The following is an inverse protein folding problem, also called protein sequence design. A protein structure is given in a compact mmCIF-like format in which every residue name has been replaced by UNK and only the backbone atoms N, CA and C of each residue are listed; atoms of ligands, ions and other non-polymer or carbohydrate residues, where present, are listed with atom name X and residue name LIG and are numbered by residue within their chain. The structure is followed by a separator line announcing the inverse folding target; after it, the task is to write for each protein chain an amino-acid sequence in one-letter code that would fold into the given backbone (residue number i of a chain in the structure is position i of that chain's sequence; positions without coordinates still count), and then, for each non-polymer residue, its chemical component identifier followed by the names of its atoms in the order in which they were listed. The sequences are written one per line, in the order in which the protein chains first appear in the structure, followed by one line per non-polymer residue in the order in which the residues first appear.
data_IF_195148147168
#
_entry.id   IF_195148147168
#
_cell.length_a   1.000
_cell.length_b   1.000
_cell.length_c   1.000
_cell.angle_alpha   90.00
_cell.angle_beta   90.00
_cell.angle_gamma   90.00
#
_symmetry.space_group_name_H-M   'P 1'
#
loop_
_entity.id
_entity.type
_entity.pdbx_description
1 polymer ?
#
# COMPACT_ATOMS: atom_id res chain seq x y z
N UNK A 1 87.91 -60.95 -16.32
CA UNK A 1 87.00 -60.50 -16.60
C UNK A 1 85.79 -61.29 -15.54
N UNK A 2 85.36 -59.63 -15.33
CA UNK A 2 83.86 -59.56 -15.60
C UNK A 2 83.28 -58.14 -15.01
N UNK A 3 82.69 -57.37 -15.72
CA UNK A 3 82.44 -56.05 -16.35
C UNK A 3 82.14 -55.41 -15.08
N UNK A 4 82.39 -54.49 -15.02
CA UNK A 4 81.76 -52.85 -14.02
C UNK A 4 80.56 -52.98 -14.34
N UNK A 5 79.64 -52.98 -13.34
CA UNK A 5 78.25 -53.03 -13.42
C UNK A 5 77.52 -51.45 -13.68
N UNK A 6 77.13 -51.30 -14.89
CA UNK A 6 77.07 -50.05 -15.12
C UNK A 6 75.61 -49.39 -13.84
N UNK A 7 76.52 -48.06 -13.67
CA UNK A 7 75.41 -47.26 -12.46
C UNK A 7 74.57 -46.14 -13.87
N UNK A 8 73.51 -47.03 -13.72
CA UNK A 8 72.09 -46.47 -14.13
C UNK A 8 71.83 -45.05 -13.74
N UNK A 9 72.02 -43.80 -14.24
CA UNK A 9 72.21 -42.70 -14.06
C UNK A 9 70.49 -42.09 -13.91
N UNK A 10 69.73 -42.51 -12.94
CA UNK A 10 68.13 -42.37 -12.57
C UNK A 10 68.24 -40.80 -12.99
N UNK A 11 67.38 -40.12 -14.23
CA UNK A 11 66.99 -38.82 -13.94
C UNK A 11 66.48 -38.13 -12.71
N UNK A 12 67.18 -36.75 -12.59
CA UNK A 12 66.61 -35.91 -10.87
C UNK A 12 65.24 -36.20 -10.83
N UNK A 13 64.59 -36.81 -9.68
CA UNK A 13 63.06 -36.45 -9.60
C UNK A 13 62.96 -34.89 -9.81
N UNK A 14 61.93 -35.11 -10.23
CA UNK A 14 61.08 -33.48 -10.80
C UNK A 14 60.65 -32.61 -9.30
N UNK A 15 60.90 -31.37 -9.71
CA UNK A 15 60.81 -30.65 -8.06
C UNK A 15 59.27 -30.84 -8.07
N UNK A 16 59.13 -30.86 -6.96
CA UNK A 16 57.43 -31.02 -6.72
C UNK A 16 56.58 -29.95 -7.29
N UNK A 17 55.62 -29.75 -8.07
CA UNK A 17 54.68 -28.57 -8.56
C UNK A 17 54.83 -27.40 -7.67
N UNK A 18 55.46 -26.17 -7.46
CA UNK A 18 54.94 -25.73 -6.50
C UNK A 18 53.43 -25.52 -6.32
N UNK A 19 52.99 -25.39 -5.09
CA UNK A 19 51.58 -25.48 -4.51
C UNK A 19 51.47 -24.18 -5.20
N UNK A 20 50.36 -23.65 -5.68
CA UNK A 20 49.97 -22.38 -6.38
C UNK A 20 49.51 -21.89 -4.94
N UNK A 21 50.37 -20.86 -4.93
CA UNK A 21 50.15 -19.80 -3.90
C UNK A 21 48.70 -19.55 -3.97
N UNK A 22 47.91 -20.00 -3.74
CA UNK A 22 46.80 -19.39 -3.68
C UNK A 22 46.72 -17.96 -3.13
N UNK A 23 46.36 -17.02 -3.30
CA UNK A 23 46.31 -15.53 -3.09
C UNK A 23 46.13 -15.22 -1.73
N UNK A 24 47.03 -15.10 -0.43
CA UNK A 24 46.57 -15.19 0.34
C UNK A 24 46.37 -14.19 1.34
N UNK A 25 46.85 -13.35 0.48
CA UNK A 25 46.79 -11.84 0.56
C UNK A 25 45.87 -11.12 0.32
N UNK A 26 44.75 -11.45 -0.88
CA UNK A 26 43.49 -11.62 -1.39
C UNK A 26 42.20 -12.04 -0.50
N UNK A 27 42.54 -13.46 0.03
CA UNK A 27 41.63 -14.15 0.80
C UNK A 27 41.68 -13.06 2.57
N UNK A 28 43.07 -12.70 2.66
CA UNK A 28 43.13 -11.81 4.21
C UNK A 28 42.90 -10.40 3.91
N UNK A 29 42.53 -10.35 2.65
CA UNK A 29 41.54 -8.69 2.83
C UNK A 29 39.94 -9.01 2.60
N UNK A 30 39.23 -9.77 2.33
CA UNK A 30 38.21 -10.53 2.07
C UNK A 30 37.22 -10.32 3.52
N UNK A 31 38.28 -11.20 4.54
CA UNK A 31 37.39 -11.77 5.52
C UNK A 31 37.26 -10.09 6.59
N UNK A 32 35.66 -10.11 6.60
CA UNK A 32 35.16 -9.14 7.41
C UNK A 32 35.64 -9.60 8.91
N UNK A 33 35.74 -8.37 9.66
CA UNK A 33 36.19 -7.96 11.37
C UNK A 33 36.24 -9.32 11.85
N UNK A 34 35.02 -10.21 12.05
CA UNK A 34 34.46 -10.67 12.62
C UNK A 34 35.17 -12.34 12.01
N UNK A 35 35.87 -12.36 10.61
CA UNK A 35 36.19 -13.89 10.67
C UNK A 35 35.40 -14.58 9.19
N UNK A 36 34.28 -13.80 8.74
CA UNK A 36 32.98 -14.51 7.81
C UNK A 36 33.53 -13.58 6.56
N UNK A 37 33.24 -14.36 5.67
CA UNK A 37 32.97 -13.90 3.79
C UNK A 37 31.94 -13.01 3.97
N UNK A 38 32.78 -11.78 3.80
CA UNK A 38 31.66 -10.97 2.97
C UNK A 38 30.22 -11.38 2.32
N UNK A 39 29.26 -10.43 2.77
CA UNK A 39 27.88 -10.45 1.45
C UNK A 39 28.01 -10.71 0.21
N UNK A 40 28.85 -9.60 -0.61
CA UNK A 40 29.72 -9.71 -1.93
C UNK A 40 30.12 -10.99 -1.95
N UNK A 41 30.67 -12.04 -1.28
CA UNK A 41 31.29 -13.09 -1.74
C UNK A 41 30.30 -14.33 -2.01
N UNK A 42 29.60 -14.27 -1.13
CA UNK A 42 28.27 -15.17 -1.22
C UNK A 42 27.11 -15.16 -2.26
N UNK A 43 27.05 -14.09 -2.88
CA UNK A 43 26.29 -13.56 -3.59
C UNK A 43 24.83 -12.35 -3.40
N UNK A 44 24.87 -12.71 -1.89
CA UNK A 44 24.20 -11.22 -1.40
C UNK A 44 24.66 -9.94 -1.38
N UNK A 45 23.80 -9.17 -1.20
CA UNK A 45 24.31 -7.62 -1.13
C UNK A 45 23.74 -6.81 -2.69
N UNK A 46 24.68 -5.69 -2.69
CA UNK A 46 24.64 -4.96 -3.73
C UNK A 46 23.03 -3.45 -3.86
N UNK A 47 23.13 -2.98 -4.93
CA UNK A 47 22.26 -1.63 -5.15
C UNK A 47 21.31 -1.54 -5.11
N UNK A 48 20.55 -2.83 -5.10
CA UNK A 48 19.09 -2.93 -5.27
C UNK A 48 18.85 -2.52 -3.60
N UNK A 49 17.08 -2.45 -3.07
CA UNK A 49 17.02 -2.13 -2.14
C UNK A 49 16.65 -3.21 -1.05
N UNK A 50 17.06 -4.65 -1.42
CA UNK A 50 17.26 -5.74 -0.94
C UNK A 50 18.51 -5.96 -0.57
N UNK A 51 19.43 -5.53 -1.14
CA UNK A 51 21.05 -5.84 -0.98
C UNK A 51 21.34 -4.72 -0.28
N UNK A 52 20.74 -3.33 -0.47
CA UNK A 52 21.18 -2.08 0.28
C UNK A 52 20.86 -2.50 1.95
N UNK A 53 19.37 -3.24 2.43
CA UNK A 53 18.94 -3.96 3.82
C UNK A 53 20.27 -4.64 4.05
N UNK A 54 20.50 -6.04 3.25
CA UNK A 54 21.29 -6.64 3.85
C UNK A 54 23.24 -6.39 4.13
N UNK A 55 23.53 -5.64 2.73
CA UNK A 55 24.60 -4.63 3.54
C UNK A 55 24.38 -3.48 5.06
N UNK A 56 23.55 -3.38 5.18
CA UNK A 56 23.41 -2.47 6.35
C UNK A 56 23.28 -3.72 7.39
N UNK A 57 22.60 -4.31 7.51
CA UNK A 57 22.52 -5.72 8.56
C UNK A 57 24.08 -6.35 8.54
N UNK A 58 24.56 -6.80 7.69
CA UNK A 58 26.47 -7.20 7.51
C UNK A 58 27.05 -5.80 8.58
N UNK A 59 27.32 -4.96 8.22
CA UNK A 59 28.00 -3.70 8.54
C UNK A 59 27.38 -3.64 10.54
N UNK A 60 26.06 -3.39 10.86
CA UNK A 60 25.85 -3.64 11.79
C UNK A 60 26.28 -5.04 12.33
N UNK A 61 26.10 -5.99 12.28
CA UNK A 61 27.20 -7.70 12.50
C UNK A 61 27.98 -7.26 12.80
N UNK A 62 28.90 -7.13 12.15
CA UNK A 62 30.04 -7.19 12.22
C UNK A 62 30.77 -5.89 12.60
N UNK A 63 30.24 -4.78 12.61
CA UNK A 63 31.03 -3.79 13.44
C UNK A 63 30.65 -4.13 14.94
N UNK A 64 29.81 -4.45 15.22
CA UNK A 64 29.49 -4.00 16.60
C UNK A 64 28.87 -5.52 17.15
N UNK A 65 29.58 -6.79 16.51
CA UNK A 65 29.48 -7.83 17.23
C UNK A 65 28.17 -8.04 17.56
N UNK A 66 26.76 -7.80 17.11
CA UNK A 66 25.78 -8.21 17.72
C UNK A 66 24.68 -9.05 17.38
N UNK A 67 24.29 -10.34 18.04
CA UNK A 67 23.63 -11.32 17.14
C UNK A 67 22.63 -11.21 16.15
N UNK A 68 22.27 -11.57 14.98
CA UNK A 68 21.87 -11.82 14.24
C UNK A 68 20.02 -11.17 14.41
N UNK A 69 19.60 -12.06 15.23
CA UNK A 69 18.04 -11.23 15.67
C UNK A 69 18.38 -10.02 16.51
N UNK A 70 19.10 -9.56 16.65
CA UNK A 70 19.77 -8.24 16.92
C UNK A 70 19.67 -7.27 16.43
N UNK A 71 20.66 -7.84 15.58
CA UNK A 71 20.75 -6.68 14.08
C UNK A 71 19.77 -6.50 13.16
N UNK A 72 18.69 -7.62 12.81
CA UNK A 72 17.92 -7.64 12.90
C UNK A 72 16.63 -6.68 13.43
N UNK A 73 16.70 -6.64 14.74
CA UNK A 73 15.98 -5.83 15.58
C UNK A 73 16.07 -4.62 15.28
N UNK A 74 17.64 -3.95 15.34
CA UNK A 74 17.92 -2.37 15.28
C UNK A 74 17.71 -2.03 13.97
N UNK A 75 17.97 -3.22 12.83
CA UNK A 75 17.50 -2.82 11.38
C UNK A 75 16.09 -2.08 11.61
N UNK A 76 15.34 -2.87 11.96
CA UNK A 76 13.80 -2.87 11.60
C UNK A 76 13.43 -1.08 12.47
N UNK A 77 14.49 -1.36 13.58
CA UNK A 77 13.98 -0.02 14.62
C UNK A 77 14.34 1.48 13.70
N UNK A 78 15.47 1.27 13.02
CA UNK A 78 16.22 2.05 12.56
C UNK A 78 15.11 2.86 11.19
N UNK A 79 14.69 1.65 10.49
CA UNK A 79 13.89 1.94 9.55
C UNK A 79 12.26 2.89 10.13
N UNK A 80 11.38 1.85 11.03
CA UNK A 80 10.62 2.57 11.60
C UNK A 80 10.64 4.03 12.51
N UNK A 81 11.60 4.48 12.51
CA UNK A 81 12.10 5.78 13.71
C UNK A 81 12.64 6.59 12.07
N UNK A 82 12.94 6.16 10.84
CA UNK A 82 13.09 7.33 9.64
C UNK A 82 11.54 7.39 9.18
N UNK A 83 10.56 6.49 8.81
CA UNK A 83 9.13 6.48 8.56
C UNK A 83 8.35 6.86 9.33
N UNK A 84 8.87 7.23 11.06
CA UNK A 84 7.96 8.11 11.71
C UNK A 84 7.71 9.47 11.74
N UNK A 85 8.09 9.95 10.68
CA UNK A 85 7.61 11.34 10.70
C UNK A 85 6.52 11.41 9.71
N UNK A 86 6.39 9.96 8.88
CA UNK A 86 5.31 9.88 7.67
C UNK A 86 3.98 9.08 8.42
N UNK A 87 4.18 8.43 9.79
CA UNK A 87 3.24 7.95 10.78
C UNK A 87 2.55 9.13 11.14
N UNK A 88 3.10 10.12 11.41
CA UNK A 88 3.16 11.22 12.44
C UNK A 88 1.88 12.09 11.41
N UNK A 89 1.89 12.17 9.82
CA UNK A 89 1.67 12.73 9.16
C UNK A 89 0.60 12.73 8.83
N UNK A 90 0.34 11.22 8.66
CA UNK A 90 -0.94 10.77 8.34
C UNK A 90 -2.15 10.32 9.50
N UNK A 91 -1.34 10.11 11.00
CA UNK A 91 -2.21 10.44 12.22
C UNK A 91 -2.91 11.71 12.33
N UNK A 92 -1.85 12.60 11.85
CA UNK A 92 -2.55 14.30 11.61
C UNK A 92 -4.40 14.56 11.23
N UNK A 93 -3.78 13.91 9.61
CA UNK A 93 -4.67 13.97 8.54
C UNK A 93 -5.93 12.71 9.03
N UNK A 94 -5.80 11.66 9.53
CA UNK A 94 -6.99 10.88 10.07
C UNK A 94 -7.75 11.63 11.27
N UNK A 95 -6.92 12.20 12.39
CA UNK A 95 -7.89 13.03 13.32
C UNK A 95 -8.94 13.91 12.40
N UNK A 96 -8.36 14.50 11.92
CA UNK A 96 -9.29 15.90 11.28
C UNK A 96 -10.33 15.25 10.39
N UNK A 97 -9.81 14.08 9.51
CA UNK A 97 -11.08 13.31 8.66
C UNK A 97 -11.80 12.94 9.85
N UNK A 98 -11.60 12.06 10.68
CA UNK A 98 -12.29 11.66 11.97
C UNK A 98 -13.36 12.70 12.31
N UNK A 99 -12.88 13.46 12.59
CA UNK A 99 -13.91 15.11 13.08
C UNK A 99 -14.57 15.44 12.58
N UNK A 100 -14.26 15.42 11.21
CA UNK A 100 -15.56 15.74 9.97
C UNK A 100 -16.06 15.05 8.73
N UNK A 101 -16.04 13.51 9.77
CA UNK A 101 -16.78 12.36 9.39
C UNK A 101 -18.30 12.32 8.97
N UNK A 102 -19.15 13.37 10.13
CA UNK A 102 -20.43 13.13 9.94
C UNK A 102 -20.86 13.68 8.88
N UNK A 103 -20.22 15.00 8.43
CA UNK A 103 -20.60 16.02 7.43
C UNK A 103 -20.04 15.68 6.06
N UNK A 104 -18.92 14.63 6.14
CA UNK A 104 -18.44 13.53 4.84
C UNK A 104 -19.20 13.24 4.62
N UNK A 105 -20.26 11.79 5.09
CA UNK A 105 -21.42 11.07 5.19
C UNK A 105 -22.49 11.95 4.50
N UNK A 106 -23.53 12.68 5.08
CA UNK A 106 -23.93 13.60 5.05
C UNK A 106 -23.82 13.73 3.10
N UNK A 107 -22.96 14.33 2.63
CA UNK A 107 -22.67 15.23 1.12
C UNK A 107 -22.83 13.32 0.67
N UNK A 108 -21.97 12.85 1.08
CA UNK A 108 -21.75 11.73 0.18
C UNK A 108 -23.43 10.54 0.25
N UNK A 109 -24.23 10.76 1.01
CA UNK A 109 -25.42 9.96 1.09
C UNK A 109 -26.52 11.25 -0.19
N UNK A 110 -26.34 11.97 0.23
CA UNK A 110 -26.61 13.34 -0.87
C UNK A 110 -26.17 12.66 -2.26
N UNK A 111 -25.10 12.84 -2.75
CA UNK A 111 -24.46 12.41 -3.82
C UNK A 111 -24.89 11.04 -4.43
N UNK A 112 -25.19 10.31 -3.30
CA UNK A 112 -25.53 8.74 -3.53
C UNK A 112 -27.15 9.02 -3.92
N UNK A 113 -27.79 9.49 -3.50
CA UNK A 113 -29.78 9.89 -3.54
C UNK A 113 -29.64 10.54 -4.95
N UNK A 114 -28.89 11.70 -4.76
CA UNK A 114 -28.63 12.19 -6.72
C UNK A 114 -28.57 11.44 -7.38
N UNK A 115 -27.68 10.47 -7.70
CA UNK A 115 -27.38 9.27 -8.13
C UNK A 115 -28.13 8.91 -9.02
N UNK A 116 -29.28 8.12 -7.34
CA UNK A 116 -30.11 7.16 -7.67
C UNK A 116 -30.88 7.44 -8.07
N UNK A 117 -31.25 8.98 -8.53
CA UNK A 117 -32.54 9.75 -9.07
C UNK A 117 -32.29 10.20 -10.56
N UNK A 118 -31.13 9.75 -10.87
CA UNK A 118 -30.28 9.89 -12.36
C UNK A 118 -30.57 11.10 -12.56
N UNK A 119 -30.22 12.43 -11.03
CA UNK A 119 -30.06 13.33 -11.52
C UNK A 119 -28.52 13.64 -11.75
N UNK A 120 -27.47 13.73 -12.82
CA UNK A 120 -26.00 13.83 -13.06
C UNK A 120 -25.43 14.76 -12.05
N UNK A 121 -26.47 16.11 -12.58
CA UNK A 121 -26.02 17.57 -12.49
C UNK A 121 -26.20 17.58 -10.88
N UNK A 122 -27.10 16.93 -10.35
CA UNK A 122 -26.82 17.31 -8.48
C UNK A 122 -25.79 16.17 -8.13
N UNK A 123 -25.83 14.99 -8.48
CA UNK A 123 -24.72 14.29 -8.57
C UNK A 123 -22.80 14.78 -8.81
N UNK A 124 -23.24 15.56 -9.56
CA UNK A 124 -21.43 16.54 -9.94
C UNK A 124 -21.53 17.08 -8.77
N UNK A 125 -22.67 17.87 -8.47
CA UNK A 125 -22.57 19.26 -8.07
C UNK A 125 -22.39 18.61 -6.45
N UNK A 126 -23.03 17.98 -5.67
CA UNK A 126 -22.56 17.03 -4.23
C UNK A 126 -21.04 17.02 -4.13
N UNK A 127 -20.32 15.58 -5.57
CA UNK A 127 -19.52 15.50 -5.58
C UNK A 127 -18.24 16.93 -5.60
N UNK A 128 -18.35 17.77 -5.73
CA UNK A 128 -17.34 18.91 -5.99
C UNK A 128 -17.82 20.13 -5.11
N UNK A 129 -18.85 19.89 -4.10
CA UNK A 129 -19.07 19.96 -2.75
C UNK A 129 -18.11 19.67 -1.56
N UNK A 130 -18.69 17.80 -1.56
CA UNK A 130 -17.46 17.27 -1.21
C UNK A 130 -16.02 17.50 -1.22
N UNK A 131 -15.85 17.78 -2.75
CA UNK A 131 -14.09 17.81 -2.87
C UNK A 131 -13.91 19.10 -1.86
N UNK A 132 -14.55 20.32 -2.50
CA UNK A 132 -14.39 21.86 -1.77
C UNK A 132 -14.53 22.09 -0.17
N UNK A 133 -15.14 20.90 0.40
CA UNK A 133 -15.54 20.56 1.81
C UNK A 133 -13.99 20.37 2.17
N UNK A 134 -13.49 18.65 1.69
CA UNK A 134 -12.52 18.50 2.62
C UNK A 134 -11.36 18.98 2.21
N UNK A 135 -11.33 19.96 0.80
CA UNK A 135 -9.71 20.77 1.40
C UNK A 135 -10.22 22.39 1.70
N UNK A 136 -11.16 22.89 2.21
CA UNK A 136 -11.57 23.56 3.38
C UNK A 136 -10.90 22.94 4.31
N UNK A 137 -11.00 21.93 4.76
CA UNK A 137 -10.71 20.99 6.11
C UNK A 137 -9.65 20.78 6.45
N UNK A 138 -9.08 20.74 4.77
CA UNK A 138 -7.55 20.83 5.20
C UNK A 138 -7.25 18.66 5.32
N UNK A 139 -8.58 18.14 4.78
CA UNK A 139 -8.66 16.35 4.69
C UNK A 139 -8.52 16.19 3.27
N UNK A 140 -7.15 15.28 3.56
CA UNK A 140 -6.65 14.33 2.25
C UNK A 140 -6.83 12.81 2.65
N UNK A 141 -7.43 12.02 1.88
CA UNK A 141 -7.36 10.55 1.72
C UNK A 141 -6.12 10.15 1.67
N UNK A 142 -5.44 10.68 0.35
CA UNK A 142 -4.36 9.99 0.03
C UNK A 142 -2.93 10.43 1.06
N UNK A 143 -3.26 11.16 2.14
CA UNK A 143 -2.10 11.17 2.92
C UNK A 143 -2.13 10.15 4.20
N UNK A 144 -3.57 9.44 4.07
CA UNK A 144 -3.56 8.36 5.04
C UNK A 144 -2.91 6.64 4.38
N UNK A 145 -2.94 6.76 2.82
CA UNK A 145 -2.32 6.05 2.23
C UNK A 145 -0.70 6.05 2.33
N UNK A 146 -0.21 7.06 2.68
CA UNK A 146 1.16 7.52 2.29
C UNK A 146 2.15 6.19 3.03
N UNK A 147 1.98 6.16 4.42
CA UNK A 147 2.28 5.08 5.03
C UNK A 147 2.20 3.58 4.57
N UNK A 148 1.19 2.71 3.90
CA UNK A 148 1.08 1.64 3.69
C UNK A 148 1.78 1.63 2.59
N UNK A 149 2.16 2.99 1.62
CA UNK A 149 3.00 2.77 0.03
C UNK A 149 4.29 3.06 0.53
N UNK A 150 4.59 4.04 1.27
CA UNK A 150 6.36 3.80 1.58
C UNK A 150 6.58 2.33 2.23
N UNK A 151 5.72 1.80 3.44
CA UNK A 151 6.33 0.39 4.25
C UNK A 151 6.33 -0.55 3.30
N UNK A 152 5.65 -0.91 2.30
CA UNK A 152 5.43 -2.32 1.24
C UNK A 152 6.43 -2.24 0.60
N UNK A 153 7.57 -1.28 -0.12
CA UNK A 153 8.46 -1.73 -0.56
C UNK A 153 9.83 -1.82 0.49
N UNK A 154 9.41 -1.52 1.97
CA UNK A 154 10.54 -1.58 2.45
C UNK A 154 10.35 -3.24 3.05
N UNK A 155 8.84 -3.65 3.31
CA UNK A 155 8.57 -5.05 3.82
C UNK A 155 9.32 -6.00 2.90
N UNK A 156 9.12 -5.46 1.45
CA UNK A 156 9.54 -6.64 0.28
C UNK A 156 11.04 -6.47 0.78
N UNK A 157 11.67 -5.53 0.63
CA UNK A 157 13.29 -5.20 0.85
C UNK A 157 13.68 -6.27 2.06
N UNK A 158 13.08 -5.83 3.07
CA UNK A 158 13.82 -7.11 4.14
C UNK A 158 12.90 -8.58 4.00
N UNK A 159 11.86 -8.95 3.52
CA UNK A 159 11.52 -10.41 3.44
C UNK A 159 12.27 -10.60 2.38
N UNK A 160 12.57 -10.01 0.89
CA UNK A 160 13.26 -10.89 0.20
C UNK A 160 14.85 -11.06 0.49
N UNK A 161 15.35 -9.79 1.40
CA UNK A 161 16.64 -9.74 2.03
C UNK A 161 17.19 -10.92 2.91
N UNK A 162 16.33 -10.91 4.19
CA UNK A 162 16.19 -11.89 5.13
C UNK A 162 16.21 -13.71 4.59
N UNK A 163 14.89 -13.66 3.13
CA UNK A 163 14.70 -14.80 3.20
C UNK A 163 15.90 -15.67 1.91
N UNK A 164 16.70 -14.51 1.40
CA UNK A 164 17.83 -14.94 0.52
C UNK A 164 19.11 -15.09 1.44
N UNK A 165 19.02 -14.33 2.92
CA UNK A 165 20.01 -14.86 4.16
C UNK A 165 19.97 -16.10 4.59
N UNK A 166 18.47 -16.66 4.22
CA UNK A 166 18.36 -17.73 4.77
C UNK A 166 18.48 -19.15 3.78
N UNK A 167 18.48 -18.76 2.79
CA UNK A 167 18.80 -19.88 2.00
C UNK A 167 20.01 -19.59 1.34
N UNK A 168 20.98 -18.77 1.43
CA UNK A 168 22.62 -18.72 1.40
C UNK A 168 23.11 -19.32 2.37
N UNK A 169 24.90 -19.44 2.33
CA UNK A 169 25.60 -20.16 3.77
C UNK A 169 25.46 -19.42 4.52
N UNK A 170 24.84 -18.44 4.58
CA UNK A 170 25.57 -17.22 6.12
C UNK A 170 25.19 -17.91 7.03
N UNK A 171 26.48 -18.71 7.23
CA UNK A 171 26.45 -19.92 8.19
C UNK A 171 26.30 -19.06 10.33
N UNK A 172 26.98 -18.01 10.14
CA UNK A 172 26.87 -17.34 11.05
C UNK A 172 25.05 -17.05 11.98
N UNK A 173 24.10 -17.21 10.90
CA UNK A 173 22.73 -17.23 11.12
C UNK A 173 22.23 -18.43 11.83
N UNK A 174 23.02 -19.57 11.78
CA UNK A 174 22.37 -20.41 12.42
C UNK A 174 22.24 -20.66 13.83
N UNK A 175 23.33 -19.62 14.71
CA UNK A 175 23.37 -19.76 15.76
C UNK A 175 23.16 -17.98 16.33
N UNK A 176 23.11 -17.89 15.55
CA UNK A 176 22.71 -16.37 15.85
C UNK A 176 21.47 -15.44 16.11
N UNK A 177 20.22 -16.57 16.36
CA UNK A 177 18.87 -16.15 17.25
C UNK A 177 18.98 -16.50 18.24
N UNK A 178 17.22 -16.05 18.89
CA UNK A 178 17.74 -16.42 20.60
C UNK A 178 16.20 -17.00 20.76
N UNK A 179 17.17 -17.34 22.54
CA UNK A 179 16.22 -18.24 23.53
C UNK A 179 16.16 -19.44 22.71
N UNK A 180 14.89 -19.85 22.19
CA UNK A 180 14.14 -21.22 21.79
C UNK A 180 14.46 -21.26 20.30
N UNK A 181 14.64 -20.31 19.30
CA UNK A 181 14.82 -19.60 17.58
C UNK A 181 16.32 -19.75 17.55
N UNK A 182 17.06 -20.75 17.89
CA UNK A 182 18.63 -20.40 17.78
C UNK A 182 19.26 -20.32 16.34
N UNK A 183 18.54 -20.84 15.67
CA UNK A 183 18.74 -21.60 14.16
C UNK A 183 17.57 -20.27 13.44
N UNK A 184 17.97 -18.76 12.83
CA UNK A 184 17.41 -18.10 12.30
C UNK A 184 17.02 -18.89 10.42
N UNK A 185 17.54 -19.84 10.12
CA UNK A 185 17.50 -19.83 8.65
C UNK A 185 16.74 -20.76 8.70
N UNK A 186 16.13 -21.48 9.30
CA UNK A 186 15.19 -22.66 9.60
C UNK A 186 13.88 -22.10 10.38
N UNK A 187 12.85 -22.96 9.82
CA UNK A 187 11.33 -22.55 10.50
C UNK A 187 11.51 -22.72 11.99
N UNK A 188 10.84 -22.01 12.86
CA UNK A 188 10.97 -22.25 14.52
C UNK A 188 10.36 -23.52 14.81
N UNK A 189 10.84 -24.06 15.43
CA UNK A 189 10.68 -25.64 15.71
C UNK A 189 9.30 -25.50 16.51
N UNK A 190 9.16 -24.77 17.76
CA UNK A 190 8.10 -24.69 18.84
C UNK A 190 6.71 -23.97 18.46
N UNK A 191 6.57 -23.23 16.85
CA UNK A 191 5.80 -22.33 15.89
C UNK A 191 5.17 -21.26 17.47
N UNK A 192 6.15 -20.74 17.83
CA UNK A 192 6.21 -19.56 19.04
C UNK A 192 6.26 -18.46 17.87
N UNK A 193 7.23 -18.12 17.21
CA UNK A 193 7.19 -16.88 16.40
C UNK A 193 6.46 -16.84 15.38
N UNK A 194 5.56 -17.38 14.98
CA UNK A 194 4.27 -17.70 14.67
C UNK A 194 3.28 -17.26 15.13
N UNK A 195 3.13 -17.89 16.29
CA UNK A 195 1.88 -17.13 17.44
C UNK A 195 2.51 -15.79 17.42
N UNK A 196 3.63 -15.72 17.95
CA UNK A 196 3.48 -14.24 18.49
C UNK A 196 3.43 -12.90 17.46
N UNK A 197 3.91 -13.35 16.21
CA UNK A 197 3.88 -12.68 15.09
C UNK A 197 2.04 -12.19 14.40
N UNK A 198 1.63 -13.59 14.50
CA UNK A 198 0.16 -13.28 14.00
C UNK A 198 -0.55 -12.27 15.45
N UNK A 199 -0.20 -12.74 17.02
CA UNK A 199 -0.86 -12.25 17.62
C UNK A 199 -0.67 -10.44 17.55
N UNK A 200 0.69 -10.18 17.62
CA UNK A 200 1.17 -8.84 17.60
C UNK A 200 0.56 -8.38 16.38
N UNK A 201 0.41 -8.72 15.16
CA UNK A 201 0.07 -8.47 14.20
C UNK A 201 -1.46 -8.21 14.12
N UNK A 202 -2.44 -8.77 15.08
CA UNK A 202 -4.15 -8.59 15.69
C UNK A 202 -4.14 -7.56 16.02
N UNK A 203 -2.85 -7.27 17.39
CA UNK A 203 -3.35 -6.38 18.02
C UNK A 203 -2.89 -4.97 17.16
N UNK A 204 -1.88 -5.34 16.47
CA UNK A 204 -1.28 -3.69 15.91
C UNK A 204 -2.80 -3.52 14.86
N UNK A 205 -3.73 -4.39 14.05
CA UNK A 205 -4.45 -3.76 13.31
C UNK A 205 -6.12 -3.40 14.37
N UNK A 206 -5.89 -4.41 15.28
CA UNK A 206 -6.87 -3.68 16.62
C UNK A 206 -6.61 -1.88 16.90
N UNK A 207 -5.55 -1.93 17.35
CA UNK A 207 -5.06 -0.65 18.01
C UNK A 207 -4.88 0.35 16.97
N UNK A 208 -4.58 -0.33 15.80
CA UNK A 208 -4.58 0.69 14.55
C UNK A 208 -5.63 1.51 13.86
N UNK A 209 -6.98 0.37 14.10
CA UNK A 209 -8.11 0.67 13.46
C UNK A 209 -8.52 1.68 14.32
N UNK A 210 -8.50 1.47 15.57
CA UNK A 210 -9.27 2.23 16.77
C UNK A 210 -8.80 3.71 16.55
N UNK A 211 -7.70 3.89 16.18
CA UNK A 211 -7.15 5.41 15.92
C UNK A 211 -7.29 6.32 14.62
N UNK A 212 -7.50 5.18 13.51
CA UNK A 212 -8.33 5.76 12.17
C UNK A 212 -9.69 5.59 12.46
N UNK A 213 -10.72 5.39 13.68
CA UNK A 213 -12.27 5.41 13.43
C UNK A 213 -12.93 5.07 12.32
N UNK A 214 -12.42 4.22 11.59
CA UNK A 214 -13.37 4.06 10.34
C UNK A 214 -14.98 3.79 10.14
N UNK A 215 -15.38 4.96 10.79
CA UNK A 215 -16.83 5.01 10.99
C UNK A 215 -18.15 5.29 10.23
N UNK A 216 -17.67 4.67 9.06
CA UNK A 216 -19.08 4.55 7.88
C UNK A 216 -19.52 3.28 8.17
N UNK A 217 -20.24 3.07 7.94
CA UNK A 217 -22.09 1.97 7.80
C UNK A 217 -21.24 0.80 7.11
N UNK A 218 -20.34 1.06 6.22
CA UNK A 218 -19.94 0.12 4.98
C UNK A 218 -18.55 -0.75 5.44
N UNK A 219 -17.76 0.03 6.48
CA UNK A 219 -16.65 -0.25 7.09
C UNK A 219 -16.63 -1.95 8.23
N UNK A 220 -17.44 -1.88 9.27
CA UNK A 220 -17.76 -3.06 10.00
C UNK A 220 -17.60 -4.18 9.31
N UNK A 221 -17.28 -4.29 8.20
CA UNK A 221 -16.73 -5.92 7.33
C UNK A 221 -15.93 -6.11 7.20
N UNK A 222 -15.31 -4.66 6.98
CA UNK A 222 -13.66 -4.42 6.64
C UNK A 222 -13.13 -4.70 7.71
N UNK A 223 -13.34 -4.12 9.06
CA UNK A 223 -12.65 -4.65 10.30
C UNK A 223 -12.62 -6.34 10.57
N UNK A 224 -13.96 -7.10 10.43
CA UNK A 224 -14.00 -7.89 10.00
C UNK A 224 -12.74 -9.00 9.35
N UNK A 225 -12.99 -8.42 8.04
CA UNK A 225 -11.55 -9.29 7.33
C UNK A 225 -10.44 -9.25 7.77
N UNK A 226 -10.25 -7.67 8.37
CA UNK A 226 -8.90 -7.07 8.90
C UNK A 226 -8.43 -8.02 10.33
N UNK A 227 -9.75 -8.52 10.78
CA UNK A 227 -9.18 -8.97 12.05
C UNK A 227 -9.42 -10.94 11.74
N UNK A 228 -9.57 -11.17 10.53
CA UNK A 228 -9.39 -12.51 10.34
C UNK A 228 -8.24 -12.65 9.66
N UNK A 229 -7.40 -11.73 9.06
CA UNK A 229 -6.23 -11.48 8.33
C UNK A 229 -4.93 -12.12 9.46
N UNK A 230 -5.01 -12.11 10.56
CA UNK A 230 -3.67 -12.68 11.16
C UNK A 230 -3.75 -14.15 11.22
N UNK A 231 -4.78 -14.40 11.21
CA UNK A 231 -5.46 -16.10 11.29
C UNK A 231 -5.79 -16.56 10.08
N UNK A 232 -5.54 -16.36 9.12
CA UNK A 232 -5.68 -16.72 7.99
C UNK A 232 -3.75 -16.79 7.79
N UNK A 233 -3.10 -15.87 7.81
CA UNK A 233 -1.61 -15.92 7.63
C UNK A 233 -0.57 -16.86 8.66
N UNK A 234 -1.45 -17.02 9.60
CA UNK A 234 -0.50 -18.04 10.44
C UNK A 234 -0.19 -19.38 9.75
N UNK A 235 -1.30 -20.25 9.46
CA UNK A 235 -0.57 -21.22 8.98
C UNK A 235 0.44 -21.33 7.90
N UNK A 236 0.39 -19.94 7.09
CA UNK A 236 1.17 -20.05 6.00
C UNK A 236 2.62 -19.14 6.33
N UNK A 237 2.57 -18.52 7.80
CA UNK A 237 3.89 -18.70 8.57
C UNK A 237 4.94 -19.81 8.85
N UNK A 238 4.25 -20.86 8.90
CA UNK A 238 4.93 -21.54 10.35
C UNK A 238 5.75 -22.26 9.29
N UNK A 239 5.74 -22.01 8.04
CA UNK A 239 7.19 -22.87 7.30
C UNK A 239 7.93 -21.84 7.18
N UNK A 240 8.26 -20.16 7.52
CA UNK A 240 8.92 -19.50 7.13
C UNK A 240 10.25 -19.81 8.45
N UNK A 241 11.28 -19.35 7.53
CA UNK A 241 12.66 -18.96 8.37
C UNK A 241 12.47 -18.30 9.60
N UNK A 242 13.10 -18.61 10.60
CA UNK A 242 12.64 -17.54 11.72
C UNK A 242 13.11 -16.25 11.58
N UNK A 243 13.96 -16.09 10.54
CA UNK A 243 14.48 -14.92 10.35
C UNK A 243 13.81 -13.76 9.63
N UNK A 244 12.63 -14.32 9.13
CA UNK A 244 11.33 -13.20 8.51
C UNK A 244 10.42 -13.06 9.91
N UNK A 245 9.98 -13.97 10.57
CA UNK A 245 9.05 -13.86 11.59
C UNK A 245 9.75 -13.16 12.25
N UNK A 246 11.23 -12.79 13.01
CA UNK A 246 12.06 -11.98 13.55
C UNK A 246 11.94 -10.90 13.33
N UNK A 247 11.89 -10.18 11.76
CA UNK A 247 11.34 -9.03 12.18
C UNK A 247 10.50 -8.83 11.80
N UNK A 248 9.16 -9.11 11.47
CA UNK A 248 7.78 -9.39 10.96
C UNK A 248 7.40 -8.70 12.68
N UNK A 249 8.22 -10.06 13.78
CA UNK A 249 7.76 -10.25 15.35
C UNK A 249 8.05 -8.33 15.55
N UNK A 250 9.51 -8.04 15.46
CA UNK A 250 9.75 -6.56 15.95
C UNK A 250 9.14 -5.49 15.61
N UNK A 251 8.66 -5.77 14.21
CA UNK A 251 8.74 -4.68 13.55
C UNK A 251 6.56 -4.08 14.14
N UNK A 252 5.91 -5.30 14.67
CA UNK A 252 4.97 -5.24 14.77
C UNK A 252 4.48 -4.64 16.50
N UNK A 253 5.94 -5.48 17.24
CA UNK A 253 6.20 -4.16 18.66
C UNK A 253 6.53 -3.45 18.63
N UNK A 254 7.44 -2.78 17.55
CA UNK A 254 7.65 -1.21 17.03
C UNK A 254 6.30 -0.67 16.98
N UNK A 255 5.88 -0.92 16.01
CA UNK A 255 4.30 -0.34 16.29
C UNK A 255 3.58 0.10 16.62
N UNK A 256 3.48 -1.45 17.97
CA UNK A 256 2.78 -1.19 18.86
C UNK A 256 3.02 -0.11 19.90
N UNK A 257 4.25 0.02 20.21
CA UNK A 257 5.32 1.36 20.82
C UNK A 257 4.96 2.57 20.13
N UNK A 258 5.28 2.94 18.95
CA UNK A 258 4.46 3.74 18.31
C UNK A 258 2.92 4.25 18.50
N UNK A 259 1.73 3.50 18.16
CA UNK A 259 1.12 3.50 18.51
C UNK A 259 0.80 3.77 20.05
N UNK A 260 1.22 3.02 20.95
CA UNK A 260 1.09 3.22 22.40
C UNK A 260 1.42 4.86 22.24
N UNK A 261 2.55 5.35 21.98
CA UNK A 261 2.88 6.34 22.42
C UNK A 261 2.16 7.77 21.90
N UNK A 262 1.48 7.42 20.57
CA UNK A 262 0.54 8.40 19.70
C UNK A 262 -0.57 8.40 20.62
N UNK A 263 -0.67 7.51 21.60
CA UNK A 263 -1.96 7.34 22.37
C UNK A 263 -1.99 8.11 23.37
N UNK A 264 -0.61 9.08 23.96
CA UNK A 264 -0.44 9.39 25.23
C UNK A 264 -0.49 11.10 24.54
N UNK A 265 -1.45 11.66 25.66
CA UNK A 265 -2.16 13.30 25.20
C UNK A 265 -1.25 14.40 25.26
N UNK A 266 0.22 14.75 25.69
CA UNK A 266 1.20 15.55 26.14
C UNK A 266 2.04 15.14 24.39
N UNK A 267 2.15 13.31 23.89
CA UNK A 267 2.98 13.72 22.63
C UNK A 267 1.92 13.61 21.87
N UNK A 268 0.60 13.55 21.35
CA UNK A 268 -0.35 14.22 20.56
C UNK A 268 -0.63 15.88 20.66
N UNK A 269 -0.62 16.28 21.72
CA UNK A 269 -0.25 17.81 21.72
C UNK A 269 1.04 18.53 21.40
N UNK A 270 1.80 17.51 21.39
CA UNK A 270 3.27 17.97 20.68
C UNK A 270 3.61 17.95 19.15
N UNK A 271 3.32 17.10 18.75
CA UNK A 271 2.91 16.98 17.03
C UNK A 271 1.52 17.33 16.53
N UNK A 272 0.96 18.10 17.26
CA UNK A 272 -0.06 18.63 16.78
C UNK A 272 -1.11 17.76 16.33
N UNK A 273 -1.89 16.99 16.60
CA UNK A 273 -2.36 15.67 16.80
C UNK A 273 -4.00 16.05 17.22
N UNK A 274 -4.76 16.46 16.37
CA UNK A 274 -6.10 16.74 16.89
C UNK A 274 -6.54 15.92 17.83
N UNK A 275 -7.51 16.35 18.95
CA UNK A 275 -8.22 15.52 19.38
C UNK A 275 -9.46 14.70 18.99
N UNK A 276 -9.30 13.57 18.88
CA UNK A 276 -10.71 12.67 18.59
C UNK A 276 -11.97 13.03 19.16
N UNK A 277 -12.60 13.90 18.65
CA UNK A 277 -13.92 14.00 19.08
C UNK A 277 -14.76 12.84 18.57
N UNK A 278 -15.83 11.95 19.72
CA UNK A 278 -16.82 10.91 19.30
C UNK A 278 -17.88 11.60 19.18
N UNK A 279 -17.77 11.01 18.30
CA UNK A 279 -19.87 11.65 17.21
C UNK A 279 -20.31 10.61 17.76
N UNK A 280 -22.03 11.21 18.51
CA UNK A 280 -22.79 10.17 19.05
C UNK A 280 -23.06 9.60 17.55
N UNK A 281 -23.87 8.34 18.02
CA UNK A 281 -24.05 7.32 16.88
C UNK A 281 -25.40 7.77 15.67
N UNK A 282 -25.88 8.72 16.54
CA UNK A 282 -27.26 9.35 16.27
C UNK A 282 -27.18 10.22 15.07
N UNK A 283 -25.97 10.90 14.82
CA UNK A 283 -25.28 12.36 14.43
C UNK A 283 -25.11 11.33 13.07
N UNK A 284 -25.03 10.65 12.47
CA UNK A 284 -24.70 9.68 11.01
C UNK A 284 -26.06 9.65 11.15
N UNK A 285 -26.07 10.17 9.51
CA UNK A 285 -27.37 10.18 8.71
C UNK A 285 -27.61 8.26 8.49
N UNK A 286 -28.25 7.58 9.71
CA UNK A 286 -28.39 6.31 9.10
C UNK A 286 -29.44 5.55 8.16
N UNK A 287 -29.02 6.17 7.19
CA UNK A 287 -29.74 5.11 6.15
C UNK A 287 -29.10 3.87 5.55
N UNK A 288 -29.69 2.47 6.72
CA UNK A 288 -29.40 1.16 5.82
C UNK A 288 -28.26 0.53 6.45
N UNK A 289 -28.00 -0.17 7.49
CA UNK A 289 -26.41 -0.53 7.60
C UNK A 289 -26.94 -1.91 6.49
N UNK A 290 -26.55 -1.68 5.52
CA UNK A 290 -26.31 -2.37 4.41
C UNK A 290 -25.44 -3.56 4.69
N UNK A 291 -25.15 -4.75 4.82
CA UNK A 291 -23.91 -5.83 4.89
C UNK A 291 -23.15 -5.25 3.81
N UNK A 292 -21.81 -6.27 4.24
CA UNK A 292 -20.75 -6.00 2.78
C UNK A 292 -21.38 -6.38 1.89
N UNK A 293 -21.62 -7.34 1.44
CA UNK A 293 -22.25 -7.59 0.09
C UNK A 293 -22.94 -6.26 -0.60
N UNK A 294 -24.15 -6.21 -0.02
CA UNK A 294 -25.40 -4.56 -0.10
C UNK A 294 -24.47 -3.51 -0.31
N UNK A 295 -23.16 -2.93 0.40
CA UNK A 295 -22.64 -2.16 0.24
C UNK A 295 -21.24 -2.10 -0.83
N UNK A 296 -20.79 -3.26 -1.43
CA UNK A 296 -20.18 -3.88 -2.23
C UNK A 296 -21.07 -4.02 -3.47
N UNK A 297 -21.99 -4.24 -3.66
CA UNK A 297 -23.17 -4.48 -4.60
C UNK A 297 -23.65 -2.87 -4.98
N UNK A 298 -24.20 -2.25 -3.95
CA UNK A 298 -23.91 -0.64 -4.16
C UNK A 298 -23.08 -0.13 -4.61
N UNK A 299 -21.80 -0.18 -4.17
CA UNK A 299 -21.21 0.31 -5.04
C UNK A 299 -20.57 0.27 -6.48
N UNK A 300 -20.54 -1.17 -6.68
CA UNK A 300 -20.86 -1.69 -7.99
C UNK A 300 -22.28 -1.51 -9.03
N UNK A 301 -23.30 -0.70 -8.31
CA UNK A 301 -24.32 -0.19 -9.03
C UNK A 301 -24.06 1.16 -8.93
N UNK A 302 -23.57 1.73 -7.78
CA UNK A 302 -22.98 2.86 -8.16
C UNK A 302 -21.18 3.21 -8.70
N UNK A 303 -21.16 2.22 -9.43
CA UNK A 303 -20.11 2.09 -10.73
C UNK A 303 -20.85 2.23 -11.99
N UNK A 304 -21.54 1.39 -12.58
CA UNK A 304 -22.42 1.02 -13.47
C UNK A 304 -23.32 2.50 -13.73
N UNK A 305 -23.61 2.81 -12.93
CA UNK A 305 -24.85 3.95 -13.03
C UNK A 305 -23.69 5.33 -13.25
N UNK A 306 -22.53 5.63 -13.13
CA UNK A 306 -21.62 6.59 -13.82
C UNK A 306 -21.30 6.12 -14.90
N UNK A 307 -20.94 4.63 -15.37
CA UNK A 307 -20.41 4.89 -16.59
C UNK A 307 -21.21 4.84 -17.66
N UNK A 308 -22.81 4.78 -17.00
CA UNK A 308 -24.07 4.77 -17.96
C UNK A 308 -24.26 6.07 -18.53
N UNK A 309 -24.24 7.16 -17.50
CA UNK A 309 -24.04 8.89 -17.61
C UNK A 309 -23.65 9.91 -18.27
N UNK A 310 -21.69 9.09 -17.67
CA UNK A 310 -20.53 8.75 -18.60
C UNK A 310 -21.03 8.72 -20.09
N UNK A 311 -21.37 7.49 -20.20
CA UNK A 311 -21.50 7.06 -21.88
C UNK A 311 -22.86 8.01 -22.70
N UNK A 312 -23.62 8.30 -22.06
CA UNK A 312 -25.32 8.93 -22.24
C UNK A 312 -24.49 10.54 -22.56
N UNK A 313 -23.98 11.30 -21.41
CA UNK A 313 -22.69 12.28 -22.01
C UNK A 313 -22.15 12.54 -23.18
N UNK A 314 -21.28 11.25 -23.53
CA UNK A 314 -19.93 10.98 -24.48
C UNK A 314 -21.06 10.98 -25.52
N UNK A 315 -21.95 10.34 -26.07
CA UNK A 315 -23.01 10.18 -26.97
C UNK A 315 -23.67 11.02 -27.36
N UNK A 316 -24.01 12.37 -26.12
CA UNK A 316 -24.28 13.66 -26.85
C UNK A 316 -24.03 14.45 -27.14
N UNK A 317 -22.65 14.22 -27.00
CA UNK A 317 -21.31 15.21 -27.25
C UNK A 317 -20.77 15.25 -28.70
N UNK A 318 -21.12 13.37 -29.22
CA UNK A 318 -20.87 13.07 -30.44
C UNK A 318 -22.41 13.24 -31.53
N UNK A 319 -23.52 13.16 -30.74
CA UNK A 319 -24.62 14.14 -31.77
C UNK A 319 -24.57 15.40 -31.56
N UNK A 320 -24.00 16.36 -30.93
CA UNK A 320 -24.13 17.87 -31.01
C UNK A 320 -22.62 18.29 -32.18
N UNK A 321 -21.63 17.64 -31.85
CA UNK A 321 -20.48 17.65 -32.58
C UNK A 321 -21.09 17.64 -34.30
N UNK A 322 -21.64 15.71 -34.13
CA UNK A 322 -22.03 15.27 -35.61
C UNK A 322 -23.32 16.55 -36.07
N UNK A 323 -23.98 17.00 -35.07
CA UNK A 323 -25.23 18.21 -35.76
C UNK A 323 -24.43 19.61 -36.07
N UNK A 324 -23.31 20.13 -35.60
CA UNK A 324 -22.23 21.12 -35.97
C UNK A 324 -21.70 20.65 -37.66
N UNK A 325 -21.58 19.58 -37.54
CA UNK A 325 -20.66 19.32 -38.80
C UNK A 325 -21.44 18.62 -40.33
N UNK A 326 -22.58 18.46 -39.61
CA UNK A 326 -23.20 18.16 -40.75
C UNK A 326 -23.90 18.88 -41.79
N UNK A 327 -24.67 18.92 -43.22
CA UNK A 327 -25.33 19.43 -43.82
C UNK A 327 -26.25 20.26 -43.31
N UNK A 328 -26.35 21.21 -43.79
CA UNK A 328 -27.92 22.36 -43.18
C UNK A 328 -28.58 21.51 -43.88
N UNK A 329 -29.64 21.24 -42.49
CA UNK A 329 -31.16 20.68 -43.53
C UNK A 329 -31.87 21.88 -43.24
N UNK A 330 -32.46 21.99 -44.13
CA UNK A 330 -33.65 22.73 -44.74
C UNK A 330 -34.95 22.62 -43.50
N UNK A 331 -35.10 23.99 -42.62
CA UNK A 331 -35.91 24.05 -42.24
C UNK A 331 -37.11 25.04 -42.53
N UNK A 332 -38.52 24.89 -42.30
CA UNK A 332 -39.61 26.18 -42.78
C UNK A 332 -39.87 26.69 -41.95
N UNK A 333 -40.28 27.95 -42.04
CA UNK A 333 -40.75 28.90 -41.34
C UNK A 333 -42.05 28.86 -40.45
N UNK A 334 -43.24 27.98 -41.04
CA UNK A 334 -43.99 27.04 -41.06
C UNK A 334 -44.44 25.03 -41.18
N UNK A 335 -45.17 25.11 -40.29
CA UNK A 335 -45.14 23.66 -40.48
C UNK A 335 -45.92 23.52 -41.56
N UNK A 336 -45.14 22.64 -42.28
CA UNK A 336 -45.76 22.28 -44.01
C UNK A 336 -46.47 21.71 -43.53
N UNK A 337 -46.78 20.99 -42.43
CA UNK A 337 -47.80 19.27 -42.55
C UNK A 337 -49.05 19.80 -42.36
N UNK A 338 -49.40 21.41 -41.80
CA UNK A 338 -50.22 21.87 -41.56
C UNK A 338 -50.83 22.45 -42.83
N UNK A 339 -51.84 22.62 -43.15
CA UNK A 339 -52.71 23.43 -44.48
C UNK A 339 -52.95 24.54 -44.43
N UNK A 340 -52.43 25.80 -44.68
CA UNK A 340 -52.83 27.15 -44.62
C UNK A 340 -54.13 27.34 -45.23
N UNK A 341 -55.42 27.58 -44.25
CA UNK A 341 -56.52 27.77 -44.69
C UNK A 341 -56.33 29.53 -45.57
N UNK A 342 -56.22 29.03 -46.91
CA UNK A 342 -56.16 30.42 -47.68
C UNK A 342 -57.05 31.06 -47.34
N UNK A 343 -57.39 32.03 -46.82
CA UNK A 343 -58.47 33.60 -46.40
C UNK A 343 -58.95 34.19 -47.44
N UNK A 344 -59.31 33.70 -48.68
CA UNK A 344 -59.22 34.83 -49.69
C UNK A 344 -60.26 36.24 -49.61
N UNK A 345 -59.50 36.90 -49.07
CA UNK A 345 -60.32 38.37 -48.98
C UNK A 345 -60.88 38.91 -50.07
N UNK A 346 -62.00 38.80 -50.40
CA UNK A 346 -62.32 39.66 -51.82
C UNK A 346 -61.84 41.09 -52.20
N UNK A 347 -61.62 41.21 -53.64
CA UNK A 347 -61.40 41.85 -54.40
C UNK A 347 -62.61 42.75 -54.13
N UNK A 348 -63.62 43.88 -53.47
CA UNK A 348 -63.91 45.07 -53.63
C UNK A 348 -63.78 45.85 -54.56
N UNK A 349 -64.85 45.45 -56.07
CA UNK A 349 -64.61 46.23 -57.17
C UNK A 349 -65.31 47.68 -56.64
N UNK A 350 -64.77 48.83 -57.42
CA UNK A 350 -65.57 50.00 -57.59
C UNK A 350 -66.83 50.50 -58.36
N UNK A 351 -67.81 50.96 -57.57
CA UNK A 351 -69.21 50.83 -58.27
C UNK A 351 -69.18 52.73 -58.87
N UNK A 352 -69.54 52.64 -59.64
CA UNK A 352 -69.17 53.98 -60.94
C UNK A 352 -70.57 55.16 -60.33
N UNK A 353 -70.47 56.19 -60.35
CA UNK A 353 -71.10 57.18 -60.31
C UNK A 353 -71.00 58.62 -61.44
N UNK A 354 -71.40 59.00 -61.64
CA UNK A 354 -71.97 60.34 -62.19
C UNK A 354 -71.55 61.52 -61.89
N UNK A 355 -70.47 62.65 -62.01
CA UNK A 355 -70.92 63.71 -63.51
C UNK A 355 -69.86 64.51 -63.82
#
# INVERSE_FOLDING_TARGET
AVSTKELVDLPAIPEAPVVPVADSQLLMETITLNGEPPFASIGLGGWSPVGIVQNCMEFVHCTWDIPWWGTIAIGTLVVRTIIFPLVILAQRNSAKMSNNMPQMQVLQLKMTEARQSGNAIESARYAQEMMLFMREKGVNPLKNMIVPLAQAPLFISFFMGLRQMANAPVDSMRDGGLFWFTDLTLADPLYLLPVITSATLYLTIELGTDSARLSAANMNTMKYVLRALPLVIFPFTMNFPAAILTYWACSNFISLGQVALLRIPAVRDYFKIDKIVTHAPSALPAKNKKGFVGGMKESWDNMKITREIEERQRLDEIRFAKAGKGPLVKTYKYDPTQQQKVTTSSLKQPSPKHQ
#
